data_IF_499339457110
#
_entry.id   IF_499339457110
#
_cell.length_a   1.000
_cell.length_b   1.000
_cell.length_c   1.000
_cell.angle_alpha   90.00
_cell.angle_beta   90.00
_cell.angle_gamma   90.00
#
_symmetry.space_group_name_H-M   'P 1'
#
loop_
_entity.id
_entity.type
_entity.pdbx_description
1 polymer ?
#
# COMPACT_ATOMS: atom_id res chain seq x y z
N UNK A 1 -27.39 26.10 -32.17
CA UNK A 1 -27.53 26.26 -30.42
C UNK A 1 -28.96 26.32 -30.16
N UNK A 2 -29.84 26.56 -31.10
CA UNK A 2 -30.99 26.94 -30.67
C UNK A 2 -32.50 25.59 -31.10
N UNK A 3 -31.70 24.67 -32.23
CA UNK A 3 -32.72 24.20 -32.92
C UNK A 3 -32.54 22.36 -32.56
N UNK A 4 -31.88 22.15 -32.19
CA UNK A 4 -31.53 20.42 -32.14
C UNK A 4 -33.28 19.98 -31.38
N UNK A 5 -33.59 20.53 -30.38
CA UNK A 5 -35.08 19.98 -29.80
C UNK A 5 -36.31 19.94 -30.30
N UNK A 6 -36.42 21.49 -31.02
CA UNK A 6 -37.71 21.29 -32.03
C UNK A 6 -37.60 20.06 -33.01
N UNK A 7 -36.75 19.84 -33.69
CA UNK A 7 -36.76 18.20 -34.05
C UNK A 7 -37.42 17.39 -33.79
N UNK A 8 -37.10 17.08 -32.65
CA UNK A 8 -37.70 15.55 -31.77
C UNK A 8 -39.09 15.89 -31.14
N UNK A 9 -39.72 17.17 -30.88
CA UNK A 9 -40.61 17.49 -30.39
C UNK A 9 -42.07 18.19 -31.15
N UNK A 10 -42.06 18.21 -32.24
CA UNK A 10 -42.45 18.74 -32.84
C UNK A 10 -43.06 19.97 -32.60
N UNK A 11 -43.84 20.81 -33.69
CA UNK A 11 -44.22 22.66 -33.60
C UNK A 11 -44.85 22.52 -31.91
N UNK A 12 -45.62 22.01 -31.52
CA UNK A 12 -45.90 21.85 -30.22
C UNK A 12 -45.52 22.31 -29.10
N UNK A 13 -43.95 22.42 -29.26
CA UNK A 13 -43.62 23.11 -27.96
C UNK A 13 -42.81 24.18 -28.38
N UNK A 14 -43.56 25.44 -27.55
CA UNK A 14 -43.00 26.74 -27.47
C UNK A 14 -41.81 26.63 -27.31
N UNK A 15 -40.84 28.41 -27.01
CA UNK A 15 -39.33 27.98 -26.66
C UNK A 15 -39.30 28.38 -25.43
N UNK A 16 -40.03 28.40 -24.30
CA UNK A 16 -40.07 27.80 -23.19
C UNK A 16 -39.84 26.60 -22.46
N UNK A 17 -40.45 25.61 -23.16
CA UNK A 17 -40.67 24.26 -23.03
C UNK A 17 -39.54 23.90 -23.26
N UNK A 18 -38.88 23.89 -25.30
CA UNK A 18 -37.25 23.50 -25.39
C UNK A 18 -36.27 24.41 -24.44
N UNK A 19 -36.08 25.31 -23.83
CA UNK A 19 -35.41 25.67 -22.67
C UNK A 19 -35.35 24.73 -21.11
N UNK A 20 -36.60 24.59 -21.02
CA UNK A 20 -36.91 23.40 -19.73
C UNK A 20 -36.83 22.43 -20.10
N UNK A 21 -36.89 21.67 -20.92
CA UNK A 21 -36.36 20.16 -21.41
C UNK A 21 -34.75 20.21 -22.04
N UNK A 22 -33.99 21.42 -22.18
CA UNK A 22 -33.14 21.90 -22.28
C UNK A 22 -32.00 21.71 -21.00
N UNK A 23 -32.56 22.39 -19.99
CA UNK A 23 -32.14 22.28 -18.64
C UNK A 23 -32.25 20.63 -17.64
N UNK A 24 -33.51 20.48 -18.08
CA UNK A 24 -33.79 18.63 -17.99
C UNK A 24 -32.56 17.60 -18.07
N UNK A 25 -32.24 17.82 -19.74
CA UNK A 25 -30.97 17.38 -20.13
C UNK A 25 -29.33 17.46 -19.39
N UNK A 26 -29.36 18.96 -19.02
CA UNK A 26 -28.43 19.28 -18.38
C UNK A 26 -28.23 18.54 -16.78
N UNK A 27 -29.40 18.94 -16.01
CA UNK A 27 -29.56 18.27 -15.10
C UNK A 27 -29.19 16.59 -14.49
N UNK A 28 -30.07 15.76 -16.01
CA UNK A 28 -29.79 14.25 -16.34
C UNK A 28 -28.57 14.06 -16.74
N UNK A 29 -27.41 14.70 -17.20
CA UNK A 29 -25.97 14.78 -17.79
C UNK A 29 -25.46 14.56 -16.46
N UNK A 30 -25.47 16.06 -15.46
CA UNK A 30 -24.25 16.25 -14.35
C UNK A 30 -24.94 15.05 -13.35
N UNK A 31 -26.50 14.52 -12.82
CA UNK A 31 -26.57 13.40 -12.63
C UNK A 31 -26.20 12.23 -12.76
N UNK A 32 -25.85 11.55 -13.93
CA UNK A 32 -25.24 10.84 -14.29
C UNK A 32 -23.72 10.70 -14.09
N UNK A 33 -23.46 12.01 -14.40
CA UNK A 33 -21.68 12.64 -14.27
C UNK A 33 -21.12 12.03 -12.70
N UNK A 34 -22.05 12.93 -11.50
CA UNK A 34 -22.03 12.33 -9.95
C UNK A 34 -22.10 10.84 -10.22
N UNK A 35 -23.26 10.56 -10.11
CA UNK A 35 -23.23 9.25 -10.35
C UNK A 35 -21.72 8.23 -10.41
N UNK A 36 -21.49 8.62 -11.43
CA UNK A 36 -19.90 7.42 -12.44
C UNK A 36 -19.41 8.07 -11.48
N UNK A 37 -18.96 9.28 -11.04
CA UNK A 37 -17.59 9.59 -10.61
C UNK A 37 -17.23 9.33 -8.96
N UNK A 38 -18.80 8.15 -8.15
CA UNK A 38 -19.26 8.24 -6.58
C UNK A 38 -17.88 7.18 -6.37
N UNK A 39 -16.81 7.70 -5.69
CA UNK A 39 -16.13 6.73 -4.59
C UNK A 39 -16.54 5.73 -3.15
N UNK A 40 -16.32 4.68 -2.97
CA UNK A 40 -16.53 4.55 -1.75
C UNK A 40 -17.42 3.03 -1.70
N UNK A 41 -18.30 2.63 -0.76
CA UNK A 41 -18.92 1.58 -0.94
C UNK A 41 -20.45 1.32 -1.75
N UNK A 42 -20.66 2.88 -1.70
CA UNK A 42 -22.28 3.42 -2.67
C UNK A 42 -21.33 3.45 -4.17
N UNK A 43 -20.79 3.18 -4.59
CA UNK A 43 -20.12 3.16 -5.87
C UNK A 43 -20.70 2.27 -6.82
N UNK A 44 -21.28 2.87 -7.66
CA UNK A 44 -21.65 1.67 -8.61
C UNK A 44 -20.36 0.68 -9.34
N UNK A 45 -21.04 -0.44 -9.56
CA UNK A 45 -20.28 -1.41 -10.60
C UNK A 45 -19.39 -1.31 -11.96
N UNK A 46 -18.74 -1.75 -12.37
CA UNK A 46 -18.21 -1.26 -13.47
C UNK A 46 -18.99 -0.82 -14.53
N UNK A 47 -20.31 -2.00 -14.83
CA UNK A 47 -21.17 -2.37 -15.67
C UNK A 47 -22.34 -1.34 -15.72
N UNK A 48 -22.83 -0.39 -14.26
CA UNK A 48 -23.70 0.42 -14.16
C UNK A 48 -22.88 1.50 -14.43
N UNK A 49 -21.38 1.90 -14.61
CA UNK A 49 -20.56 3.10 -14.99
C UNK A 49 -20.48 2.99 -16.23
N UNK A 50 -20.68 2.34 -16.67
CA UNK A 50 -20.42 1.76 -18.47
C UNK A 50 -21.88 2.44 -18.64
N UNK A 51 -22.96 1.94 -18.08
CA UNK A 51 -24.26 2.69 -18.83
C UNK A 51 -24.61 4.11 -18.43
N UNK A 52 -24.18 4.14 -17.18
CA UNK A 52 -24.12 5.72 -16.93
C UNK A 52 -23.54 6.63 -18.11
N UNK A 53 -22.00 6.43 -18.58
CA UNK A 53 -21.35 6.81 -19.62
C UNK A 53 -22.18 6.63 -21.30
N UNK A 54 -22.28 5.65 -21.20
CA UNK A 54 -23.62 5.75 -22.39
C UNK A 54 -24.52 6.66 -22.28
N UNK A 55 -25.46 6.41 -21.25
CA UNK A 55 -26.22 8.03 -21.00
C UNK A 55 -25.79 8.89 -21.13
N UNK A 56 -24.50 9.22 -20.68
CA UNK A 56 -24.43 10.72 -20.83
C UNK A 56 -23.89 11.07 -22.24
N UNK A 57 -23.18 10.07 -22.97
CA UNK A 57 -23.14 10.21 -24.29
C UNK A 57 -24.26 10.52 -25.38
N UNK A 58 -25.53 10.05 -24.85
CA UNK A 58 -26.66 9.86 -25.53
C UNK A 58 -26.92 10.79 -24.98
N UNK A 59 -27.51 11.56 -23.90
CA UNK A 59 -27.64 13.36 -23.86
C UNK A 59 -26.95 14.14 -24.31
N UNK A 60 -25.54 14.15 -24.42
CA UNK A 60 -24.49 15.48 -24.78
C UNK A 60 -24.77 15.11 -26.22
N UNK A 61 -25.17 13.53 -27.16
CA UNK A 61 -25.62 13.98 -28.89
C UNK A 61 -27.17 14.78 -28.84
N UNK A 62 -27.68 14.32 -27.66
CA UNK A 62 -29.36 15.13 -28.12
C UNK A 62 -29.09 16.47 -27.72
N UNK A 63 -28.43 17.01 -26.47
CA UNK A 63 -28.67 18.51 -26.16
C UNK A 63 -27.39 19.23 -26.44
N UNK A 64 -26.13 19.30 -26.39
CA UNK A 64 -24.67 19.54 -26.59
C UNK A 64 -23.18 18.73 -27.10
N UNK A 65 -23.15 18.96 -28.21
CA UNK A 65 -21.96 17.97 -28.27
C UNK A 65 -20.53 18.11 -27.85
N UNK A 66 -20.30 19.56 -27.25
CA UNK A 66 -19.47 19.94 -26.31
C UNK A 66 -19.68 18.95 -24.90
N UNK A 67 -20.23 18.83 -24.98
CA UNK A 67 -20.64 17.80 -23.32
C UNK A 67 -19.73 16.31 -22.94
N UNK A 68 -19.27 16.09 -24.98
CA UNK A 68 -18.74 14.55 -24.83
C UNK A 68 -17.08 15.05 -24.70
N UNK A 69 -16.28 16.60 -24.25
CA UNK A 69 -15.13 16.46 -24.01
C UNK A 69 -15.11 16.15 -22.86
N UNK A 70 -16.30 16.60 -21.44
CA UNK A 70 -16.24 15.66 -20.16
C UNK A 70 -16.35 14.09 -20.17
N UNK A 71 -16.95 13.32 -21.27
CA UNK A 71 -16.99 11.89 -21.34
C UNK A 71 -15.94 11.31 -21.87
N UNK A 72 -15.26 12.30 -22.69
CA UNK A 72 -14.09 11.80 -22.97
C UNK A 72 -12.80 11.61 -22.22
N UNK A 73 -12.69 12.59 -20.98
CA UNK A 73 -12.07 13.03 -19.75
C UNK A 73 -12.27 11.50 -19.18
N UNK A 74 -13.68 11.69 -18.82
CA UNK A 74 -14.72 10.54 -18.01
C UNK A 74 -13.92 9.20 -18.22
N UNK A 75 -13.83 8.74 -19.31
CA UNK A 75 -13.76 7.28 -20.10
C UNK A 75 -12.05 7.00 -19.71
N UNK A 76 -11.23 8.17 -19.84
CA UNK A 76 -9.98 7.78 -19.61
C UNK A 76 -9.81 7.72 -17.91
N UNK A 77 -10.17 8.20 -17.27
CA UNK A 77 -9.96 8.07 -15.31
C UNK A 77 -11.23 6.99 -14.55
N UNK A 78 -12.54 6.29 -15.73
CA UNK A 78 -13.07 5.54 -14.94
C UNK A 78 -12.77 3.90 -15.61
N UNK A 79 -12.40 3.72 -17.02
CA UNK A 79 -12.56 2.28 -17.16
C UNK A 79 -10.87 2.06 -17.25
N UNK A 80 -10.19 0.84 -17.87
CA UNK A 80 -8.76 0.15 -17.84
C UNK A 80 -8.73 0.92 -19.37
N UNK A 81 -7.47 0.86 -19.94
CA UNK A 81 -6.72 1.65 -21.14
C UNK A 81 -7.64 0.97 -22.37
N UNK A 82 -7.57 -0.19 -22.24
CA UNK A 82 -8.03 -0.86 -23.51
C UNK A 82 -9.77 0.07 -23.97
N UNK A 83 -10.14 -0.29 -22.49
CA UNK A 83 -11.82 0.19 -22.66
C UNK A 83 -11.83 1.46 -23.03
N UNK A 84 -11.21 2.12 -21.90
CA UNK A 84 -11.11 3.88 -22.38
C UNK A 84 -11.01 3.76 -23.90
N UNK A 85 -9.97 3.37 -24.59
CA UNK A 85 -9.60 3.59 -25.82
C UNK A 85 -11.43 3.29 -27.03
N UNK A 86 -11.63 2.06 -26.97
CA UNK A 86 -12.47 1.37 -27.12
C UNK A 86 -13.59 2.46 -26.97
N UNK A 87 -14.13 2.94 -25.77
CA UNK A 87 -15.25 3.76 -25.52
C UNK A 87 -14.96 5.04 -26.37
N UNK A 88 -13.55 5.44 -26.51
CA UNK A 88 -13.42 6.57 -27.15
C UNK A 88 -13.77 6.73 -28.81
N UNK A 89 -13.07 5.45 -29.31
CA UNK A 89 -14.10 4.91 -30.74
C UNK A 89 -15.17 5.51 -30.63
N UNK A 90 -15.86 4.53 -29.84
CA UNK A 90 -17.17 4.46 -29.78
C UNK A 90 -17.67 6.01 -29.99
N UNK A 91 -17.41 6.28 -29.29
CA UNK A 91 -17.99 7.77 -29.08
C UNK A 91 -18.08 8.93 -30.14
N UNK A 92 -16.51 8.60 -30.76
CA UNK A 92 -16.46 9.86 -31.79
C UNK A 92 -17.03 8.75 -33.20
N UNK A 93 -17.19 7.22 -33.04
CA UNK A 93 -18.36 7.29 -34.11
C UNK A 93 -19.88 7.38 -34.01
N UNK A 94 -20.03 7.61 -32.60
CA UNK A 94 -21.41 7.94 -32.46
C UNK A 94 -21.79 9.20 -33.30
N UNK A 95 -20.87 10.34 -32.54
CA UNK A 95 -20.38 11.59 -33.19
C UNK A 95 -20.58 11.86 -34.74
N UNK A 96 -19.64 11.33 -35.48
CA UNK A 96 -19.87 10.80 -36.99
C UNK A 96 -20.94 10.59 -37.54
N UNK A 97 -21.24 9.60 -36.58
CA UNK A 97 -22.42 8.82 -37.41
C UNK A 97 -24.24 9.78 -37.33
N UNK A 98 -23.75 10.40 -35.98
CA UNK A 98 -25.12 12.00 -35.77
C UNK A 98 -24.76 12.70 -36.98
N UNK A 99 -23.63 13.37 -37.10
CA UNK A 99 -23.36 14.36 -38.11
C UNK A 99 -24.07 13.73 -39.44
N UNK A 100 -23.82 12.65 -40.10
CA UNK A 100 -24.18 11.95 -41.15
C UNK A 100 -25.78 11.57 -41.37
N UNK A 101 -26.61 11.59 -39.62
CA UNK A 101 -27.74 11.31 -40.17
C UNK A 101 -28.44 12.53 -40.47
N UNK A 102 -27.38 13.83 -39.68
CA UNK A 102 -28.13 15.35 -39.61
C UNK A 102 -28.17 15.76 -41.08
N UNK A 103 -27.28 15.58 -41.96
CA UNK A 103 -26.61 15.63 -43.47
C UNK A 103 -28.22 15.27 -44.02
N UNK A 104 -28.82 14.35 -43.76
CA UNK A 104 -29.36 13.54 -44.47
C UNK A 104 -31.25 13.97 -43.97
N UNK A 105 -31.39 14.30 -43.12
CA UNK A 105 -32.43 14.47 -42.40
C UNK A 105 -33.07 16.12 -43.07
N UNK A 106 -31.96 16.92 -42.93
CA UNK A 106 -32.38 18.28 -42.49
C UNK A 106 -32.16 19.13 -43.52
N UNK A 107 -33.24 20.08 -43.72
CA UNK A 107 -33.33 20.68 -45.23
C UNK A 107 -31.82 21.52 -45.26
N UNK A 108 -31.56 21.70 -46.18
CA UNK A 108 -30.38 22.78 -46.55
C UNK A 108 -30.63 24.09 -45.40
N UNK A 109 -31.27 24.90 -45.38
CA UNK A 109 -31.47 26.01 -44.92
C UNK A 109 -31.47 26.13 -43.28
N UNK A 110 -31.59 24.74 -42.66
CA UNK A 110 -31.56 24.38 -41.39
C UNK A 110 -30.38 23.86 -40.79
N UNK A 111 -29.28 23.40 -41.88
CA UNK A 111 -27.62 22.92 -41.73
C UNK A 111 -26.91 24.12 -41.07
N UNK A 112 -27.25 24.16 -39.54
CA UNK A 112 -26.06 25.02 -39.28
C UNK A 112 -24.92 24.67 -38.42
N UNK A 113 -23.41 25.07 -38.79
CA UNK A 113 -22.31 24.41 -38.17
C UNK A 113 -22.30 25.11 -37.23
N UNK A 114 -22.14 23.86 -36.40
CA UNK A 114 -22.05 24.90 -34.79
C UNK A 114 -21.03 25.50 -34.31
N UNK A 115 -19.69 26.34 -35.26
CA UNK A 115 -19.05 27.00 -34.91
C UNK A 115 -19.48 28.37 -34.42
N UNK A 116 -19.80 28.22 -32.70
CA UNK A 116 -19.76 29.50 -31.95
C UNK A 116 -20.73 30.09 -32.64
N UNK A 117 -22.24 29.98 -32.32
CA UNK A 117 -23.22 31.20 -31.56
C UNK A 117 -23.73 32.18 -32.50
N UNK A 118 -23.15 32.84 -33.55
CA UNK A 118 -23.47 33.71 -34.27
C UNK A 118 -24.46 33.46 -35.49
N UNK A 119 -25.49 34.21 -35.48
CA UNK A 119 -26.10 34.51 -36.58
C UNK A 119 -25.88 34.49 -37.84
N UNK A 120 -24.75 33.70 -38.62
CA UNK A 120 -23.96 33.90 -39.89
C UNK A 120 -25.12 32.84 -40.83
N UNK A 121 -25.57 33.61 -41.95
CA UNK A 121 -26.86 32.79 -42.94
C UNK A 121 -26.15 31.92 -43.52
N UNK A 122 -26.51 30.49 -43.14
CA UNK A 122 -26.74 29.18 -43.81
C UNK A 122 -25.65 29.13 -44.89
N UNK A 123 -24.11 28.89 -45.50
CA UNK A 123 -23.04 29.30 -46.10
C UNK A 123 -23.59 28.33 -47.40
N UNK A 124 -23.33 28.48 -48.53
CA UNK A 124 -23.77 27.66 -49.82
C UNK A 124 -23.17 26.71 -49.47
N UNK A 125 -24.00 25.38 -50.30
CA UNK A 125 -24.12 23.68 -50.27
C UNK A 125 -22.43 23.53 -50.53
N UNK A 126 -21.77 24.08 -50.99
CA UNK A 126 -20.25 23.56 -51.64
C UNK A 126 -19.17 24.04 -50.03
N UNK A 127 -19.97 24.50 -49.52
CA UNK A 127 -19.37 24.99 -48.13
C UNK A 127 -19.23 24.35 -47.13
N UNK A 128 -20.38 23.67 -46.87
CA UNK A 128 -20.93 22.93 -45.54
C UNK A 128 -20.04 21.45 -45.85
N UNK A 129 -20.06 21.00 -46.42
CA UNK A 129 -18.94 19.45 -46.55
C UNK A 129 -17.30 19.74 -45.56
N UNK A 130 -16.98 21.14 -46.10
CA UNK A 130 -15.82 21.40 -45.61
C UNK A 130 -15.63 22.17 -44.45
N UNK A 131 -17.02 22.31 -43.53
CA UNK A 131 -17.47 23.50 -42.48
C UNK A 131 -17.53 22.11 -41.18
N UNK A 132 -18.55 20.91 -41.93
CA UNK A 132 -18.67 19.98 -40.72
C UNK A 132 -17.32 19.02 -41.21
N UNK A 133 -15.94 19.04 -42.20
CA UNK A 133 -15.04 18.41 -41.75
C UNK A 133 -14.48 18.87 -40.66
N UNK A 134 -14.34 20.66 -41.11
CA UNK A 134 -13.55 21.16 -39.66
C UNK A 134 -14.61 21.25 -38.53
N UNK A 135 -15.45 21.22 -38.48
CA UNK A 135 -16.30 20.97 -36.84
C UNK A 135 -15.47 19.42 -36.02
N UNK A 136 -15.92 18.08 -36.97
CA UNK A 136 -15.29 16.63 -36.84
C UNK A 136 -13.89 16.95 -36.13
N UNK A 137 -12.83 17.75 -37.15
CA UNK A 137 -11.55 17.47 -36.98
C UNK A 137 -11.11 18.15 -35.49
N UNK A 138 -11.88 19.65 -35.19
CA UNK A 138 -11.26 20.52 -34.29
C UNK A 138 -12.04 19.51 -33.00
N UNK A 139 -13.64 19.29 -33.28
CA UNK A 139 -14.06 18.29 -32.23
C UNK A 139 -13.35 17.03 -31.36
N UNK A 140 -13.35 16.36 -32.68
CA UNK A 140 -12.29 14.72 -32.20
C UNK A 140 -10.81 15.32 -32.00
N UNK A 141 -9.85 16.26 -32.15
CA UNK A 141 -8.81 17.05 -31.40
C UNK A 141 -9.27 17.44 -30.14
N UNK A 142 -9.72 17.83 -29.78
CA UNK A 142 -10.11 18.60 -28.07
C UNK A 142 -10.85 17.56 -27.68
N UNK A 143 -11.51 16.14 -28.32
CA UNK A 143 -11.71 15.38 -27.30
C UNK A 143 -10.41 14.33 -26.76
N UNK A 144 -9.74 14.14 -27.77
CA UNK A 144 -8.21 13.42 -28.15
C UNK A 144 -7.31 14.20 -26.84
N UNK A 145 -7.56 15.80 -27.40
CA UNK A 145 -6.96 16.40 -25.62
C UNK A 145 -7.37 16.18 -24.76
N UNK A 146 -9.06 16.38 -24.28
CA UNK A 146 -9.51 15.96 -22.98
C UNK A 146 -9.16 14.66 -22.26
N UNK A 147 -9.43 13.57 -23.27
CA UNK A 147 -9.37 12.32 -22.70
C UNK A 147 -7.53 12.13 -22.58
N UNK A 148 -6.72 12.85 -23.51
CA UNK A 148 -5.07 12.80 -22.91
C UNK A 148 -5.21 13.61 -21.40
N UNK A 149 -5.53 14.32 -21.09
CA UNK A 149 -5.96 14.74 -19.45
C UNK A 149 -6.34 13.60 -18.93
N UNK A 150 -7.37 13.09 -19.34
CA UNK A 150 -8.06 12.25 -18.61
C UNK A 150 -7.09 11.09 -17.94
N UNK A 151 -6.29 10.71 -19.06
CA UNK A 151 -4.90 9.59 -18.80
C UNK A 151 -4.05 10.27 -18.59
N UNK A 152 -3.51 11.21 -18.57
CA UNK A 152 -3.08 11.83 -17.08
C UNK A 152 -2.84 12.14 -15.74
N UNK A 153 -4.59 11.99 -15.63
CA UNK A 153 -4.74 12.26 -14.14
C UNK A 153 -5.20 10.52 -13.59
N UNK A 154 -5.39 9.83 -14.44
CA UNK A 154 -5.26 8.57 -14.33
C UNK A 154 -4.08 7.51 -13.67
N UNK A 155 -3.22 8.35 -14.72
CA UNK A 155 -1.75 7.97 -14.18
C UNK A 155 -0.96 8.62 -12.68
N UNK A 156 -1.44 9.78 -12.47
CA UNK A 156 -1.19 10.55 -11.34
C UNK A 156 -1.88 9.66 -9.87
N UNK A 157 -3.12 9.77 -9.98
CA UNK A 157 -3.66 8.85 -9.24
C UNK A 157 -3.26 7.61 -9.20
N UNK A 158 -2.22 6.64 -9.99
CA UNK A 158 -1.77 5.19 -9.99
C UNK A 158 -0.35 5.56 -9.54
N UNK A 159 0.71 6.81 -9.63
CA UNK A 159 1.66 7.47 -8.98
C UNK A 159 1.37 7.63 -7.61
N UNK A 160 0.96 8.88 -7.22
CA UNK A 160 0.12 8.82 -6.16
C UNK A 160 -0.21 7.55 -4.96
N UNK A 161 -0.84 7.08 -5.23
CA UNK A 161 -1.33 5.58 -4.63
C UNK A 161 0.17 4.59 -4.30
N UNK A 162 1.19 4.83 -5.76
CA UNK A 162 2.35 3.69 -5.45
C UNK A 162 3.19 4.39 -4.08
N UNK A 163 3.41 5.92 -4.14
CA UNK A 163 4.23 7.00 -3.29
C UNK A 163 3.38 6.66 -2.16
N UNK A 164 2.25 6.60 -1.61
CA UNK A 164 1.71 5.98 -0.55
C UNK A 164 2.26 4.60 -0.11
N UNK A 165 1.55 3.81 -0.60
CA UNK A 165 2.62 2.50 -0.02
C UNK A 165 3.58 2.21 -0.20
N UNK A 166 4.47 3.23 -0.64
CA UNK A 166 6.10 2.79 -0.82
C UNK A 166 6.40 3.91 0.59
N UNK A 167 5.86 4.75 0.91
CA UNK A 167 5.62 5.85 2.31
C UNK A 167 5.69 5.02 3.47
N UNK A 168 4.63 3.86 3.21
CA UNK A 168 3.88 3.40 4.58
C UNK A 168 5.04 2.37 4.66
N UNK A 169 5.20 1.39 4.12
CA UNK A 169 6.46 0.80 3.68
C UNK A 169 7.92 1.29 4.41
N UNK A 170 8.30 2.33 4.17
CA UNK A 170 9.42 3.14 4.51
C UNK A 170 9.44 3.41 6.25
N UNK A 171 7.93 4.20 6.71
CA UNK A 171 7.57 4.49 7.98
C UNK A 171 7.72 3.11 8.69
N UNK A 172 7.47 1.95 8.13
CA UNK A 172 7.56 0.40 8.75
C UNK A 172 8.80 0.41 8.99
N UNK A 173 9.91 0.13 7.89
CA UNK A 173 10.85 -0.10 8.38
C UNK A 173 11.97 0.55 9.18
N UNK A 174 11.58 2.07 9.04
CA UNK A 174 12.11 3.41 10.18
C UNK A 174 11.52 2.61 11.70
N UNK A 175 10.81 2.20 11.81
CA UNK A 175 9.97 2.09 12.98
C UNK A 175 11.22 0.64 13.43
N UNK A 176 10.92 -0.18 12.93
CA UNK A 176 12.10 -1.74 13.13
C UNK A 176 13.51 -1.16 13.18
N UNK A 177 13.69 -0.30 12.50
CA UNK A 177 15.18 0.28 12.39
C UNK A 177 15.60 0.75 13.43
N UNK A 178 14.70 1.54 14.38
CA UNK A 178 14.98 2.29 15.55
C UNK A 178 14.30 1.58 16.83
N UNK A 179 13.73 0.60 16.52
CA UNK A 179 13.78 -0.48 17.59
C UNK A 179 14.77 -1.78 17.52
N UNK A 180 15.10 -1.90 16.73
CA UNK A 180 16.37 -2.89 16.62
C UNK A 180 17.99 -1.74 16.90
N UNK A 181 18.16 -0.68 16.28
CA UNK A 181 19.14 -0.05 16.87
C UNK A 181 19.44 0.72 18.45
N UNK A 182 18.33 0.86 18.98
CA UNK A 182 18.04 0.45 20.35
C UNK A 182 18.34 -0.96 21.23
N UNK A 183 17.87 -1.50 20.62
CA UNK A 183 18.39 -3.28 21.35
C UNK A 183 19.45 -2.98 21.37
N UNK A 184 19.81 -2.83 19.92
CA UNK A 184 21.87 -3.06 20.38
C UNK A 184 22.65 -2.51 20.65
N UNK A 185 22.34 -1.04 21.40
CA UNK A 185 23.24 -0.06 22.00
C UNK A 185 22.87 -0.76 23.48
N UNK A 186 21.44 -0.99 24.14
CA UNK A 186 21.87 -1.46 25.05
C UNK A 186 22.28 -2.91 25.89
N UNK A 187 22.23 -4.19 24.94
CA UNK A 187 23.06 -5.28 24.59
C UNK A 187 24.50 -4.63 24.58
N UNK A 188 25.08 -3.90 23.72
CA UNK A 188 26.59 -3.91 23.90
C UNK A 188 26.92 -2.75 24.68
N UNK A 189 26.13 -2.12 26.12
CA UNK A 189 26.10 -1.53 27.40
C UNK A 189 26.33 -2.72 28.02
N UNK A 190 25.40 -3.90 28.17
CA UNK A 190 25.24 -4.35 29.43
C UNK A 190 26.69 -5.31 29.03
N UNK A 191 27.46 -5.53 28.04
CA UNK A 191 28.51 -6.58 27.80
C UNK A 191 29.79 -5.41 27.95
N UNK A 192 30.19 -4.63 27.97
CA UNK A 192 31.02 -3.69 28.33
C UNK A 192 30.88 -3.80 29.48
N UNK A 193 29.56 -3.73 30.42
CA UNK A 193 29.39 -3.49 31.85
C UNK A 193 29.92 -4.66 32.31
N UNK A 194 29.77 -5.69 31.76
CA UNK A 194 29.89 -7.18 32.35
C UNK A 194 31.22 -7.57 32.01
N UNK A 195 32.36 -7.10 31.31
CA UNK A 195 33.34 -7.51 30.63
C UNK A 195 34.48 -6.53 31.34
N UNK A 196 33.86 -5.13 31.85
CA UNK A 196 34.83 -4.19 32.38
C UNK A 196 34.45 -4.44 33.72
N UNK A 197 33.26 -4.42 34.50
CA UNK A 197 33.38 -4.60 35.75
C UNK A 197 33.13 -5.83 36.57
N UNK A 198 32.84 -6.84 35.68
CA UNK A 198 33.07 -8.42 36.03
C UNK A 198 34.54 -8.56 36.46
N UNK A 199 35.62 -8.52 35.43
CA UNK A 199 36.87 -8.95 35.29
C UNK A 199 37.94 -8.07 36.75
N UNK A 200 37.43 -6.51 37.01
CA UNK A 200 37.50 -5.81 37.92
C UNK A 200 37.42 -6.02 39.07
N UNK A 201 36.23 -6.36 39.50
CA UNK A 201 36.00 -7.09 40.71
C UNK A 201 36.32 -8.66 40.75
N UNK A 202 36.81 -9.21 39.82
CA UNK A 202 36.97 -10.44 40.25
C UNK A 202 38.25 -10.57 40.82
N UNK A 203 39.52 -9.51 40.03
CA UNK A 203 40.73 -9.58 40.54
C UNK A 203 40.88 -8.49 41.70
N UNK A 204 39.95 -7.65 42.20
CA UNK A 204 39.96 -6.98 43.48
C UNK A 204 39.56 -8.48 44.36
N UNK A 205 38.71 -8.90 44.21
CA UNK A 205 38.16 -9.99 45.50
C UNK A 205 39.62 -11.28 45.30
N UNK A 206 40.25 -11.29 43.94
CA UNK A 206 41.67 -12.48 44.42
C UNK A 206 42.55 -11.54 45.10
N UNK A 207 42.94 -10.47 44.95
CA UNK A 207 43.77 -9.90 45.93
C UNK A 207 43.36 -9.14 47.01
N UNK A 208 42.33 -9.10 47.73
CA UNK A 208 41.79 -8.98 48.69
C UNK A 208 42.02 -10.07 49.70
N UNK A 209 41.51 -11.62 48.89
CA UNK A 209 41.97 -13.19 49.33
C UNK A 209 43.42 -13.07 49.71
N UNK A 210 44.23 -12.82 48.54
CA UNK A 210 45.50 -12.61 48.97
C UNK A 210 46.28 -12.08 50.35
N UNK A 211 45.55 -10.94 50.48
CA UNK A 211 46.25 -10.01 51.38
C UNK A 211 45.69 -10.45 52.32
N UNK A 212 44.57 -10.80 52.69
CA UNK A 212 43.52 -11.69 54.29
C UNK A 212 44.20 -13.17 54.59
N UNK A 213 45.53 -13.76 53.36
CA UNK A 213 45.97 -15.19 53.23
C UNK A 213 47.48 -14.93 53.92
N UNK A 214 48.14 -13.73 53.62
CA UNK A 214 49.34 -13.26 53.96
C UNK A 214 49.40 -12.43 55.68
N UNK A 215 48.08 -12.30 56.09
CA UNK A 215 47.79 -11.99 57.59
C UNK A 215 48.59 -10.19 57.98
N UNK A 216 47.24 -9.31 58.04
CA UNK A 216 47.05 -8.13 57.58
C UNK A 216 46.95 -7.72 58.76
N UNK A 217 47.19 -8.17 60.01
CA UNK A 217 47.25 -7.87 61.41
C UNK A 217 45.89 -6.96 61.62
N UNK A 218 46.20 -5.41 62.05
CA UNK A 218 44.70 -4.75 62.23
C UNK A 218 44.16 -4.41 61.16
N UNK A 219 44.48 -4.80 59.79
CA UNK A 219 43.67 -4.55 58.80
C UNK A 219 42.99 -5.63 58.33
N UNK A 220 43.03 -6.33 59.05
CA UNK A 220 42.14 -8.06 58.60
C UNK A 220 40.79 -7.63 58.47
N UNK A 221 40.01 -6.83 59.51
CA UNK A 221 38.58 -6.53 59.76
C UNK A 221 38.10 -5.66 58.44
N UNK A 222 38.91 -4.67 58.30
CA UNK A 222 38.67 -3.76 56.98
C UNK A 222 38.93 -4.72 55.68
N UNK A 223 39.48 -5.34 55.36
CA UNK A 223 39.80 -6.03 54.29
C UNK A 223 39.00 -7.18 54.15
N UNK A 224 38.45 -7.88 54.88
CA UNK A 224 37.29 -8.84 55.35
C UNK A 224 35.64 -7.88 54.68
N UNK A 225 35.57 -6.42 55.54
CA UNK A 225 34.50 -5.87 54.66
C UNK A 225 34.42 -5.37 53.51
N UNK A 226 35.87 -5.02 52.46
CA UNK A 226 36.39 -4.51 51.53
C UNK A 226 36.02 -6.02 50.61
N UNK A 227 36.32 -6.97 51.09
CA UNK A 227 35.79 -8.16 50.44
C UNK A 227 34.55 -8.65 50.10
N UNK A 228 33.78 -8.43 51.28
CA UNK A 228 32.47 -8.62 51.56
C UNK A 228 31.51 -7.71 50.38
N UNK A 229 31.83 -6.47 50.52
CA UNK A 229 31.46 -5.32 49.14
C UNK A 229 31.30 -5.30 48.23
N UNK A 230 32.87 -5.77 47.61
CA UNK A 230 33.26 -6.65 46.35
C UNK A 230 32.46 -7.60 45.85
N UNK A 231 31.95 -8.56 46.78
CA UNK A 231 31.48 -10.14 46.47
C UNK A 231 29.43 -9.19 46.27
N UNK A 232 29.29 -8.58 47.21
CA UNK A 232 27.54 -7.63 46.98
C UNK A 232 27.68 -7.66 45.63
N UNK A 233 28.72 -6.20 45.13
CA UNK A 233 29.00 -5.46 44.06
C UNK A 233 28.77 -6.70 42.83
N UNK A 234 29.70 -8.10 42.85
CA UNK A 234 29.50 -8.36 41.86
C UNK A 234 27.88 -9.78 41.44
N UNK A 235 27.37 -9.60 43.03
CA UNK A 235 26.16 -10.22 42.75
C UNK A 235 25.30 -9.14 42.48
N UNK A 236 24.75 -7.85 42.76
CA UNK A 236 24.28 -6.87 41.77
C UNK A 236 24.25 -7.14 40.69
N UNK A 237 25.59 -6.63 39.89
CA UNK A 237 26.06 -6.75 38.66
C UNK A 237 25.05 -7.79 38.27
N UNK A 238 25.63 -9.18 38.59
CA UNK A 238 24.97 -9.84 37.67
C UNK A 238 23.30 -10.34 37.82
N UNK A 239 22.81 -10.01 38.83
CA UNK A 239 21.09 -9.91 39.18
C UNK A 239 20.64 -8.95 38.04
N UNK A 240 21.36 -7.94 38.16
CA UNK A 240 20.92 -6.70 36.85
C UNK A 240 21.13 -7.31 35.29
N UNK A 241 21.96 -7.63 35.10
CA UNK A 241 22.33 -8.64 33.57
C UNK A 241 21.86 -9.70 33.58
N UNK A 242 21.33 -10.27 34.46
CA UNK A 242 20.73 -11.63 34.83
C UNK A 242 19.31 -10.86 33.95
N UNK A 243 18.39 -9.76 34.74
CA UNK A 243 17.03 -9.39 34.71
C UNK A 243 16.93 -8.81 32.71
N UNK A 244 18.16 -8.28 32.75
CA UNK A 244 17.86 -8.04 30.79
C UNK A 244 17.81 -9.16 30.30
N UNK A 245 19.01 -10.27 30.68
CA UNK A 245 19.54 -11.08 30.02
C UNK A 245 17.75 -12.33 29.39
N UNK A 246 16.65 -12.45 30.63
CA UNK A 246 15.55 -12.88 30.97
C UNK A 246 14.46 -12.27 29.73
N UNK A 247 14.83 -10.27 30.50
CA UNK A 247 13.80 -9.81 29.45
C UNK A 247 13.89 -9.88 28.27
N UNK A 248 15.35 -10.35 27.80
CA UNK A 248 15.40 -11.02 26.12
C UNK A 248 14.99 -12.42 25.62
N UNK A 249 15.32 -13.37 26.54
CA UNK A 249 14.82 -14.77 25.72
C UNK A 249 13.27 -13.99 25.94
N UNK A 250 12.11 -13.39 26.84
CA UNK A 250 10.75 -13.43 26.60
C UNK A 250 10.38 -12.80 25.04
N UNK A 251 10.98 -11.86 24.76
CA UNK A 251 11.10 -11.26 23.34
C UNK A 251 11.25 -12.27 21.85
N UNK A 252 12.26 -13.22 22.25
CA UNK A 252 12.54 -14.36 21.44
C UNK A 252 11.02 -15.30 21.09
N UNK A 253 10.52 -15.82 22.33
CA UNK A 253 9.66 -16.62 22.44
C UNK A 253 8.49 -16.01 21.87
N UNK A 254 8.02 -14.88 22.22
CA UNK A 254 7.58 -14.10 21.74
C UNK A 254 7.29 -13.93 19.93
N UNK A 255 8.24 -13.19 19.66
CA UNK A 255 8.58 -13.27 18.60
C UNK A 255 8.45 -14.42 17.78
N UNK A 256 8.56 -15.33 18.08
CA UNK A 256 8.35 -16.91 17.39
C UNK A 256 7.03 -17.40 17.32
N UNK A 257 6.33 -16.78 18.22
CA UNK A 257 4.79 -17.07 18.64
C UNK A 257 3.82 -15.67 17.34
N UNK A 258 4.15 -14.76 17.45
CA UNK A 258 4.03 -13.77 16.19
C UNK A 258 4.32 -14.11 15.01
N UNK A 259 5.35 -14.66 14.73
CA UNK A 259 5.89 -15.31 13.61
C UNK A 259 4.74 -16.63 13.22
N UNK A 260 4.93 -17.63 13.68
CA UNK A 260 4.24 -18.87 13.48
C UNK A 260 2.79 -18.31 13.24
N UNK A 261 1.95 -17.43 14.54
CA UNK A 261 0.57 -16.72 13.90
C UNK A 261 0.56 -16.65 12.66
N UNK A 262 1.14 -15.13 12.06
CA UNK A 262 1.52 -14.67 11.06
C UNK A 262 1.48 -15.79 9.78
N UNK A 263 1.75 -16.48 9.36
CA UNK A 263 1.68 -17.35 8.44
C UNK A 263 0.40 -18.07 8.30
N UNK A 264 0.63 -18.09 7.25
CA UNK A 264 -0.96 -19.49 6.61
C UNK A 264 -0.63 -20.32 5.78
N UNK A 265 -0.70 -21.97 5.69
CA UNK A 265 -1.67 -22.43 7.15
C UNK A 265 -0.99 -21.82 8.88
N UNK A 266 -1.28 -21.95 9.57
CA UNK A 266 -0.68 -21.28 10.92
C UNK A 266 0.19 -22.42 11.32
N UNK A 267 1.46 -22.20 11.48
CA UNK A 267 2.65 -23.25 12.15
C UNK A 267 2.40 -23.41 13.55
N UNK A 268 2.65 -24.59 14.05
CA UNK A 268 2.94 -24.76 15.18
C UNK A 268 4.20 -24.78 15.85
N UNK A 269 4.29 -24.05 16.97
CA UNK A 269 5.40 -24.20 17.98
C UNK A 269 5.16 -24.27 18.75
N UNK A 270 6.34 -25.71 18.65
CA UNK A 270 7.07 -26.36 20.34
C UNK A 270 8.22 -25.98 20.90
N UNK A 271 8.36 -25.17 22.26
CA UNK A 271 9.33 -24.68 22.84
C UNK A 271 9.89 -25.47 24.28
N UNK A 272 10.77 -26.35 23.86
CA UNK A 272 10.98 -26.93 25.05
C UNK A 272 11.83 -26.21 26.32
N UNK A 273 12.38 -26.16 27.63
CA UNK A 273 13.04 -25.31 28.30
C UNK A 273 14.44 -24.07 27.37
N UNK A 274 13.86 -22.86 27.11
CA UNK A 274 14.16 -22.34 26.70
C UNK A 274 16.19 -21.65 27.21
N UNK A 275 16.98 -22.33 26.27
CA UNK A 275 18.57 -21.83 26.62
C UNK A 275 18.52 -20.89 26.99
N UNK A 276 19.71 -20.12 27.49
CA UNK A 276 20.41 -18.73 27.83
C UNK A 276 21.27 -18.71 26.90
N UNK A 277 20.35 -17.97 26.04
CA UNK A 277 20.95 -17.68 24.05
C UNK A 277 21.65 -16.04 24.71
N UNK A 278 22.67 -15.84 24.08
CA UNK A 278 22.96 -14.76 23.89
C UNK A 278 22.19 -13.83 22.65
N UNK A 279 22.24 -12.44 22.25
CA UNK A 279 21.30 -11.59 21.52
C UNK A 279 21.57 -11.97 19.78
N UNK A 280 22.52 -12.13 19.84
CA UNK A 280 22.98 -12.53 18.38
C UNK A 280 22.90 -14.24 17.58
N UNK A 281 22.78 -15.19 19.03
CA UNK A 281 22.23 -16.26 18.55
C UNK A 281 20.73 -16.35 18.51
N UNK A 282 20.41 -15.59 19.55
CA UNK A 282 18.69 -15.38 19.54
C UNK A 282 18.33 -14.79 18.40
N UNK A 283 18.75 -13.90 17.53
CA UNK A 283 18.64 -13.14 15.96
C UNK A 283 18.42 -14.02 15.48
N UNK A 284 20.07 -14.68 15.32
CA UNK A 284 20.50 -15.83 14.09
C UNK A 284 19.37 -16.90 14.18
N UNK A 285 18.79 -17.47 15.25
CA UNK A 285 17.50 -18.28 15.69
C UNK A 285 16.61 -17.99 15.27
N UNK A 286 16.09 -16.55 15.13
CA UNK A 286 14.76 -15.96 14.68
C UNK A 286 14.71 -15.65 13.36
N UNK A 287 15.86 -15.17 12.85
CA UNK A 287 15.56 -15.30 11.20
C UNK A 287 15.79 -16.26 10.34
N UNK A 288 16.50 -17.16 11.06
CA UNK A 288 16.35 -18.65 10.77
C UNK A 288 15.03 -19.25 10.42
N UNK A 289 14.56 -19.09 11.55
CA UNK A 289 12.62 -19.13 11.48
C UNK A 289 12.14 -19.21 10.55
N UNK A 290 12.29 -17.46 10.18
CA UNK A 290 11.27 -16.48 9.41
C UNK A 290 11.59 -17.56 8.01
N UNK A 291 12.67 -17.56 7.56
CA UNK A 291 13.42 -17.94 6.38
C UNK A 291 12.84 -19.37 5.99
N UNK A 292 12.68 -20.61 6.92
CA UNK A 292 12.12 -21.43 7.28
C UNK A 292 10.84 -21.33 6.62
N UNK A 293 9.87 -21.02 7.26
CA UNK A 293 8.41 -20.70 7.03
C UNK A 293 8.32 -19.95 5.76
N UNK A 294 8.90 -19.13 5.53
CA UNK A 294 9.02 -18.76 4.19
C UNK A 294 9.23 -19.16 2.85
N UNK A 295 9.83 -20.22 2.79
CA UNK A 295 10.23 -21.39 1.82
C UNK A 295 9.54 -22.77 2.39
N UNK A 296 8.79 -22.42 3.21
CA UNK A 296 7.94 -23.53 3.41
C UNK A 296 6.19 -23.29 2.31
N UNK A 297 6.23 -21.93 1.99
CA UNK A 297 5.58 -21.55 1.02
C UNK A 297 3.48 -21.79 1.06
N UNK A 298 3.36 -21.83 2.50
CA UNK A 298 2.33 -22.27 2.46
C UNK A 298 1.36 -23.34 2.99
N UNK A 299 2.42 -24.39 3.39
CA UNK A 299 2.52 -25.84 3.80
C UNK A 299 2.42 -25.68 5.63
N UNK A 300 1.52 -27.07 6.02
CA UNK A 300 1.32 -27.04 7.08
C UNK A 300 2.93 -26.89 7.87
N UNK A 301 3.44 -26.47 9.10
CA UNK A 301 5.04 -26.68 9.44
C UNK A 301 4.89 -26.35 10.98
N UNK A 302 5.76 -27.71 11.64
CA UNK A 302 5.93 -27.81 13.06
C UNK A 302 7.55 -26.88 13.29
N UNK A 303 7.17 -25.88 14.39
CA UNK A 303 8.51 -25.35 14.68
C UNK A 303 9.31 -25.49 16.18
N UNK A 304 10.12 -26.27 16.17
CA UNK A 304 10.29 -26.73 17.41
C UNK A 304 12.16 -26.26 17.96
N UNK A 305 11.74 -25.83 18.76
CA UNK A 305 13.11 -25.09 19.49
C UNK A 305 13.51 -25.57 20.86
N UNK A 306 15.00 -26.39 20.91
CA UNK A 306 15.45 -27.25 22.18
C UNK A 306 16.66 -26.62 22.74
N UNK A 307 16.99 -26.21 23.67
CA UNK A 307 18.26 -26.31 24.72
C UNK A 307 19.13 -27.83 24.53
N UNK A 308 20.58 -27.19 24.19
CA UNK A 308 21.61 -28.60 24.05
C UNK A 308 22.24 -27.80 25.10
N UNK A 309 22.73 -28.53 26.21
CA UNK A 309 23.31 -27.90 27.22
C UNK A 309 23.59 -26.80 27.66
N UNK A 310 24.95 -26.39 28.70
CA UNK A 310 24.82 -24.86 29.18
C UNK A 310 25.40 -23.99 27.68
N UNK A 311 24.68 -23.33 27.19
CA UNK A 311 24.66 -22.17 26.10
C UNK A 311 24.27 -22.69 24.64
N UNK A 312 23.49 -24.28 24.36
CA UNK A 312 24.03 -24.80 23.15
C UNK A 312 22.52 -24.71 22.61
N UNK A 313 21.61 -24.35 21.57
CA UNK A 313 20.07 -24.89 21.34
C UNK A 313 20.11 -25.33 19.45
N UNK A 314 19.11 -25.42 19.02
CA UNK A 314 18.89 -26.13 18.01
C UNK A 314 17.31 -25.61 17.74
N UNK A 315 17.36 -25.51 16.51
CA UNK A 315 15.88 -25.43 15.67
C UNK A 315 16.18 -26.50 14.81
N UNK A 316 14.76 -26.53 14.65
CA UNK A 316 14.38 -27.58 14.19
C UNK A 316 12.68 -27.36 13.34
N UNK A 317 12.10 -27.63 12.07
CA UNK A 317 11.52 -27.42 11.30
C UNK A 317 10.80 -29.16 10.56
N UNK A 318 9.20 -29.37 10.85
CA UNK A 318 9.17 -30.73 10.14
C UNK A 318 7.62 -29.82 8.83
N UNK A 319 7.67 -30.42 8.09
CA UNK A 319 6.40 -29.72 7.10
C UNK A 319 5.63 -31.58 7.14
N UNK A 320 4.36 -30.65 6.79
CA UNK A 320 3.68 -31.82 7.05
C UNK A 320 2.88 -33.42 7.66
N UNK A 321 3.60 -33.67 8.79
CA UNK A 321 3.05 -34.78 9.46
C UNK A 321 3.77 -35.72 9.15
N UNK A 322 4.98 -35.84 8.19
CA UNK A 322 6.01 -36.95 8.53
C UNK A 322 7.01 -37.20 9.22
N UNK A 323 6.60 -36.64 10.03
CA UNK A 323 7.59 -36.81 11.30
C UNK A 323 9.67 -36.67 11.23
N UNK A 324 9.57 -36.36 10.07
CA UNK A 324 10.77 -35.51 9.96
C UNK A 324 11.28 -34.66 10.03
N UNK A 325 12.34 -34.21 10.48
CA UNK A 325 12.86 -33.02 11.09
C UNK A 325 13.82 -32.55 10.77
N UNK A 326 13.86 -31.21 10.24
CA UNK A 326 15.11 -30.52 9.36
C UNK A 326 15.91 -29.54 10.44
N UNK A 327 16.85 -29.50 10.81
CA UNK A 327 17.70 -28.79 11.97
C UNK A 327 18.12 -27.55 11.09
N UNK A 328 17.21 -26.67 11.41
CA UNK A 328 17.19 -24.87 10.44
C UNK A 328 18.41 -23.94 10.89
N UNK A 329 19.06 -24.23 12.56
CA UNK A 329 19.66 -23.54 12.70
C UNK A 329 20.41 -24.58 14.66
N UNK A 330 21.57 -24.23 14.73
CA UNK A 330 22.19 -24.83 15.87
C UNK A 330 23.21 -23.86 16.29
N UNK A 331 23.54 -23.44 17.64
CA UNK A 331 24.36 -23.31 18.22
C UNK A 331 25.27 -24.26 19.14
N UNK A 332 26.39 -23.96 18.76
CA UNK A 332 27.46 -25.17 19.65
C UNK A 332 27.26 -25.01 21.20
N UNK A 333 27.01 -25.37 22.18
CA UNK A 333 27.45 -25.65 23.57
C UNK A 333 28.84 -25.08 23.42
N UNK A 334 29.29 -24.33 24.36
CA UNK A 334 30.68 -23.76 25.29
C UNK A 334 31.03 -24.10 26.33
#
# INVERSE_FOLDING_TARGET
MRERLPLLTGPAIGLPGAMAAYGLGFAAFGWALWRASAVGARAPGATAKAGLVVLQIALALLTNDKLLLLTAAELALLFPPRAAWLGLGGQVLALLLACAWQLQRLPAKELMCNVSGSNVQAPPLEQRSWLLWQDAVVGGGFQLLTFGIGCLGAAERRRRAQLEATRASLLAARQLLAGAAGNRERVRVARELHDGIGHHLSALNLQLELLLRRGAGEADAPLRAAQQAARQMLAEVRTLVGMERRQQQAPLAEALRLLCAGVRPQAELVLEPMPALADDAAWRAFSAARQALERAGGRSCRLWLRGQGEGGAELRLSMSGEGEWTTVWQEAAR
#
